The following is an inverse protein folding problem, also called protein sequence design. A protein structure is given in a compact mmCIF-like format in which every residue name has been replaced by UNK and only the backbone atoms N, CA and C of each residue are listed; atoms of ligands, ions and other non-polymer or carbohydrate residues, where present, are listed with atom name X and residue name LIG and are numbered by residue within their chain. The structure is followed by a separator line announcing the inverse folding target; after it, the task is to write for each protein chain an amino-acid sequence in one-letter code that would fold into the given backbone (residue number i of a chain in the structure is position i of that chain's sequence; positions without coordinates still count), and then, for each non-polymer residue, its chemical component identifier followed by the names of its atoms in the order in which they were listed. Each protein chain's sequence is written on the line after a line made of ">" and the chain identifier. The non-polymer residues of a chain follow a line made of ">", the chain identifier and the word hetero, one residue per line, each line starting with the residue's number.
data_IF_929712455948
#
_entry.id   IF_929712455948
#
_cell.length_a   1.000
_cell.length_b   1.000
_cell.length_c   1.000
_cell.angle_alpha   90.00
_cell.angle_beta   90.00
_cell.angle_gamma   90.00
#
_symmetry.space_group_name_H-M   'P 1'
#
loop_
_entity.id
_entity.type
_entity.pdbx_description
1 polymer ?
#
# COMPACT_ATOMS: atom_id res chain seq x y z
N UNK A 1 -7.64 13.82 -23.82
CA UNK A 1 -6.82 14.81 -22.60
C UNK A 1 -7.29 14.13 -21.93
N UNK A 2 -8.17 13.39 -21.94
CA UNK A 2 -8.26 12.24 -20.16
C UNK A 2 -7.12 11.47 -19.87
N UNK A 3 -6.87 10.55 -20.72
CA UNK A 3 -5.94 9.49 -20.76
C UNK A 3 -4.56 9.91 -20.29
N UNK A 4 -4.39 11.20 -21.11
CA UNK A 4 -2.94 11.64 -20.71
C UNK A 4 -2.74 11.81 -19.51
N UNK A 5 -3.98 12.32 -18.75
CA UNK A 5 -4.28 12.87 -17.13
C UNK A 5 -4.02 11.51 -16.23
N UNK A 6 -4.79 10.49 -16.74
CA UNK A 6 -4.51 9.05 -16.17
C UNK A 6 -3.49 8.55 -16.05
N UNK A 7 -2.28 8.72 -16.69
CA UNK A 7 -1.26 8.15 -17.34
C UNK A 7 0.14 8.85 -16.54
N UNK A 8 -0.31 10.34 -16.13
CA UNK A 8 0.62 11.24 -15.44
C UNK A 8 0.17 10.99 -14.32
N UNK A 9 -1.08 10.74 -13.47
CA UNK A 9 -1.13 10.46 -12.10
C UNK A 9 -0.69 9.31 -11.94
N UNK A 10 -0.79 7.95 -12.56
CA UNK A 10 0.10 6.85 -12.76
C UNK A 10 1.39 6.73 -12.29
N UNK A 11 1.94 7.35 -13.32
CA UNK A 11 3.37 7.52 -12.88
C UNK A 11 4.08 8.49 -11.58
N UNK A 12 2.74 9.26 -11.51
CA UNK A 12 3.75 9.84 -10.04
C UNK A 12 3.36 9.22 -9.06
N UNK A 13 2.33 8.23 -8.56
CA UNK A 13 1.55 7.40 -7.30
C UNK A 13 2.75 6.13 -7.62
N UNK A 14 3.35 5.35 -8.91
CA UNK A 14 4.33 4.42 -9.15
C UNK A 14 5.87 5.22 -8.31
N UNK A 15 6.37 6.30 -8.91
CA UNK A 15 7.49 6.80 -8.64
C UNK A 15 7.51 7.39 -7.01
N UNK A 16 6.17 7.53 -6.46
CA UNK A 16 6.19 7.68 -4.89
C UNK A 16 6.91 6.27 -4.18
N UNK A 17 5.85 5.21 -4.19
CA UNK A 17 5.54 3.96 -4.25
C UNK A 17 6.96 3.33 -4.32
N UNK A 18 7.56 3.48 -5.65
CA UNK A 18 8.84 3.39 -5.58
C UNK A 18 9.94 3.69 -5.24
N UNK A 19 10.10 4.89 -4.73
CA UNK A 19 10.96 5.58 -3.58
C UNK A 19 10.86 5.36 -2.35
N UNK A 20 9.72 4.64 -1.95
CA UNK A 20 9.31 4.64 -0.72
C UNK A 20 9.87 2.76 -0.52
N UNK A 21 9.77 2.15 -1.23
CA UNK A 21 9.80 1.06 -1.55
C UNK A 21 11.51 0.74 -1.07
N UNK A 22 12.58 1.56 -1.83
CA UNK A 22 13.95 1.85 -1.73
C UNK A 22 14.39 2.23 -0.60
N UNK A 23 13.86 3.28 -0.12
CA UNK A 23 14.22 4.30 1.05
C UNK A 23 13.97 2.79 2.36
N UNK A 24 13.20 2.22 2.50
CA UNK A 24 12.94 1.51 3.17
C UNK A 24 13.82 0.42 3.17
N UNK A 25 14.11 -0.44 2.05
CA UNK A 25 15.22 -1.05 2.04
C UNK A 25 16.68 -0.48 2.04
N UNK A 26 17.13 0.63 1.84
CA UNK A 26 17.82 1.31 2.52
C UNK A 26 18.04 1.28 3.93
N UNK A 27 17.08 1.86 4.59
CA UNK A 27 16.62 1.97 5.71
C UNK A 27 17.73 1.05 6.80
N UNK A 28 16.94 -0.61 6.46
CA UNK A 28 17.41 -1.72 6.65
C UNK A 28 18.73 -2.07 6.50
N UNK A 29 19.19 -1.69 5.71
CA UNK A 29 21.10 -2.24 5.86
C UNK A 29 21.39 -1.05 5.43
N UNK A 30 21.64 0.23 5.97
CA UNK A 30 22.50 1.14 6.52
C UNK A 30 23.39 1.28 7.07
N UNK A 31 23.97 -0.11 7.88
CA UNK A 31 24.99 -0.20 8.72
C UNK A 31 25.71 -1.63 7.99
N UNK A 32 25.66 -1.69 6.41
CA UNK A 32 26.05 -2.97 5.82
C UNK A 32 27.06 -2.30 4.49
N UNK A 33 28.30 -3.05 4.19
CA UNK A 33 28.91 -2.43 3.18
C UNK A 33 27.97 -1.64 1.66
N UNK A 34 28.65 -1.21 1.05
CA UNK A 34 27.98 -0.74 -0.25
C UNK A 34 27.33 -1.60 -1.18
N UNK A 35 28.53 -2.61 -1.04
CA UNK A 35 28.01 -3.97 -2.36
C UNK A 35 26.57 -4.52 -1.97
N UNK A 36 26.54 -4.79 -0.14
CA UNK A 36 25.63 -5.51 0.29
C UNK A 36 24.17 -4.80 0.05
N UNK A 37 24.26 -3.33 0.38
CA UNK A 37 22.90 -2.33 0.20
C UNK A 37 22.95 -2.34 -0.87
N UNK A 38 23.37 -2.13 -2.07
CA UNK A 38 23.04 -2.46 -3.51
C UNK A 38 22.63 -3.70 -4.20
N UNK A 39 23.04 -4.72 -3.71
CA UNK A 39 22.76 -5.74 -3.89
C UNK A 39 21.08 -6.17 -3.25
N UNK A 40 21.28 -6.23 -2.21
CA UNK A 40 19.50 -6.06 -1.57
C UNK A 40 18.39 -4.72 -1.81
N UNK A 41 18.87 -3.84 -2.02
CA UNK A 41 17.99 -2.76 -2.63
C UNK A 41 17.62 -3.26 -4.49
N UNK A 42 18.69 -3.38 -4.93
CA UNK A 42 18.54 -4.06 -6.02
C UNK A 42 17.42 -5.28 -6.26
N UNK A 43 17.66 -6.51 -5.73
CA UNK A 43 16.94 -7.87 -5.10
C UNK A 43 15.37 -7.14 -5.23
N UNK A 44 15.67 -6.77 -3.75
CA UNK A 44 14.20 -6.08 -3.60
C UNK A 44 13.31 -5.61 -4.68
N UNK A 45 13.80 -4.35 -4.80
CA UNK A 45 13.03 -3.52 -6.49
C UNK A 45 12.67 -4.38 -7.46
N UNK A 46 13.63 -5.69 -7.81
CA UNK A 46 12.73 -6.53 -9.01
C UNK A 46 12.13 -7.35 -8.45
N UNK A 47 11.99 -8.00 -7.39
CA UNK A 47 11.08 -8.93 -6.33
C UNK A 47 9.76 -7.94 -6.23
N UNK A 48 9.73 -6.58 -5.90
CA UNK A 48 8.86 -6.30 -5.61
C UNK A 48 8.10 -5.83 -6.84
N UNK A 49 8.71 -5.13 -7.88
CA UNK A 49 8.48 -5.15 -9.38
C UNK A 49 7.42 -6.33 -9.69
N UNK A 50 7.90 -7.25 -9.59
CA UNK A 50 7.72 -8.60 -10.25
C UNK A 50 6.29 -9.26 -9.41
N UNK A 51 6.39 -8.92 -8.13
CA UNK A 51 5.65 -9.92 -7.19
C UNK A 51 4.09 -8.88 -7.18
N UNK A 52 4.13 -7.71 -7.29
CA UNK A 52 3.17 -6.25 -7.10
C UNK A 52 2.51 -6.91 -8.62
N UNK A 53 3.48 -6.22 -9.34
CA UNK A 53 2.81 -6.16 -11.35
C UNK A 53 1.79 -7.47 -11.28
N UNK A 54 2.50 -8.75 -10.70
CA UNK A 54 2.18 -10.18 -11.09
C UNK A 54 1.39 -10.42 -10.14
N UNK A 55 0.63 -9.90 -9.26
CA UNK A 55 -0.61 -10.09 -8.15
C UNK A 55 -1.83 -9.37 -8.75
N UNK A 56 -1.02 -8.19 -9.19
CA UNK A 56 -2.60 -7.27 -10.14
C UNK A 56 -3.07 -7.66 -11.39
N UNK A 57 -1.54 -8.24 -12.00
CA UNK A 57 -2.00 -8.84 -13.29
C UNK A 57 -2.86 -10.48 -13.40
N UNK A 58 -2.38 -11.26 -12.15
CA UNK A 58 -3.00 -12.25 -11.87
C UNK A 58 -4.64 -11.80 -11.12
N UNK A 59 -4.69 -10.97 -10.71
CA UNK A 59 -6.23 -10.28 -10.26
C UNK A 59 -7.02 -10.11 -11.71
N UNK A 60 -6.34 -9.35 -12.23
CA UNK A 60 -6.68 -8.38 -13.91
C UNK A 60 -7.03 -9.87 -14.79
N UNK A 61 -6.61 -10.89 -14.57
CA UNK A 61 -6.64 -12.20 -15.41
C UNK A 61 -8.09 -13.45 -15.11
N UNK A 62 -8.10 -12.71 -13.56
CA UNK A 62 -8.82 -13.38 -13.02
C UNK A 62 -10.17 -13.09 -13.64
N UNK A 63 -10.59 -12.12 -13.65
CA UNK A 63 -11.67 -10.95 -14.11
C UNK A 63 -12.39 -11.64 -15.44
N UNK A 64 -10.88 -11.39 -16.78
CA UNK A 64 -11.40 -12.02 -17.94
C UNK A 64 -11.49 -13.46 -18.01
N UNK A 65 -11.26 -13.94 -17.03
CA UNK A 65 -11.53 -15.75 -17.11
C UNK A 65 -12.96 -15.70 -16.36
N UNK A 66 -13.48 -14.89 -15.40
CA UNK A 66 -14.86 -14.93 -15.31
C UNK A 66 -15.75 -14.57 -16.27
N UNK A 67 -15.17 -13.98 -16.79
CA UNK A 67 -16.30 -13.14 -18.13
C UNK A 67 -16.11 -14.42 -19.22
N UNK A 68 -15.12 -15.28 -19.39
CA UNK A 68 -14.82 -16.08 -20.79
C UNK A 68 -16.06 -17.35 -19.80
N UNK A 69 -15.31 -17.86 -18.63
CA UNK A 69 -17.15 -18.73 -17.87
C UNK A 69 -18.26 -18.32 -17.96
N UNK A 70 -18.62 -17.16 -18.60
CA UNK A 70 -20.24 -16.39 -18.27
C UNK A 70 -20.42 -16.90 -19.71
N UNK A 71 -19.67 -16.66 -20.97
CA UNK A 71 -20.21 -16.74 -22.27
C UNK A 71 -19.90 -17.98 -22.70
N UNK A 72 -19.82 -18.99 -22.12
CA UNK A 72 -19.41 -20.38 -22.35
C UNK A 72 -21.08 -20.61 -22.55
N UNK A 73 -21.62 -21.07 -24.18
CA UNK A 73 -23.29 -21.65 -24.56
C UNK A 73 -23.11 -23.05 -23.73
N UNK A 74 -24.29 -23.55 -23.61
CA UNK A 74 -24.52 -25.21 -23.74
C UNK A 74 -25.47 -25.31 -22.16
N UNK A 75 -26.38 -26.05 -22.04
CA UNK A 75 -27.47 -26.69 -21.07
C UNK A 75 -26.99 -27.40 -20.60
N UNK A 76 -25.77 -28.23 -20.27
CA UNK A 76 -25.26 -29.05 -19.38
C UNK A 76 -24.49 -28.38 -17.93
N UNK A 77 -25.67 -29.16 -17.12
CA UNK A 77 -24.93 -28.81 -15.87
C UNK A 77 -23.53 -28.50 -14.82
N UNK A 78 -22.81 -29.38 -15.62
CA UNK A 78 -21.47 -28.55 -15.52
C UNK A 78 -21.14 -27.60 -16.09
N UNK A 79 -21.88 -26.54 -17.39
CA UNK A 79 -21.75 -25.48 -18.26
C UNK A 79 -22.69 -24.71 -17.44
N UNK A 80 -23.50 -25.09 -16.36
CA UNK A 80 -24.41 -23.97 -15.71
C UNK A 80 -23.29 -23.95 -14.29
N UNK A 81 -23.22 -24.74 -13.63
CA UNK A 81 -21.53 -24.52 -12.48
C UNK A 81 -20.99 -23.72 -12.95
N UNK A 82 -20.51 -23.59 -13.79
CA UNK A 82 -19.40 -23.18 -14.94
C UNK A 82 -19.62 -20.92 -15.27
N UNK A 83 -20.68 -21.18 -15.45
CA UNK A 83 -21.55 -20.02 -15.35
C UNK A 83 -21.81 -19.03 -14.80
N UNK A 84 -22.11 -19.91 -13.43
CA UNK A 84 -21.97 -19.27 -11.89
C UNK A 84 -20.62 -19.01 -11.10
N UNK A 85 -20.29 -19.76 -11.52
CA UNK A 85 -18.85 -19.87 -11.12
C UNK A 85 -18.35 -18.23 -11.64
N UNK A 86 -18.26 -18.16 -12.96
CA UNK A 86 -17.91 -16.69 -13.52
C UNK A 86 -18.46 -15.31 -13.01
N UNK A 87 -20.12 -15.56 -12.70
CA UNK A 87 -20.32 -14.68 -12.34
C UNK A 87 -20.12 -14.52 -10.98
N UNK A 88 -19.98 -15.17 -10.05
CA UNK A 88 -19.29 -14.60 -8.67
C UNK A 88 -17.95 -14.29 -9.05
N UNK A 89 -16.66 -14.39 -9.53
CA UNK A 89 -15.21 -13.88 -9.84
C UNK A 89 -15.48 -12.92 -10.27
N UNK A 90 -16.50 -12.66 -11.23
CA UNK A 90 -16.62 -11.00 -12.31
C UNK A 90 -17.07 -10.15 -11.36
N UNK A 91 -18.41 -10.56 -10.58
CA UNK A 91 -18.81 -9.94 -9.49
C UNK A 91 -18.21 -9.28 -7.86
N UNK A 92 -16.84 -10.34 -7.56
CA UNK A 92 -16.09 -9.88 -6.79
C UNK A 92 -14.90 -9.02 -7.42
N UNK A 93 -14.34 -8.84 -8.78
CA UNK A 93 -13.23 -8.55 -8.57
C UNK A 93 -13.37 -6.94 -8.09
N UNK A 94 -14.33 -6.15 -8.35
CA UNK A 94 -14.90 -5.23 -8.58
C UNK A 94 -14.17 -4.84 -6.78
N UNK A 95 -14.69 -5.47 -5.91
CA UNK A 95 -14.51 -5.60 -4.59
C UNK A 95 -13.09 -5.32 -4.61
N UNK A 96 -12.42 -6.31 -4.44
CA UNK A 96 -10.86 -6.75 -4.92
C UNK A 96 -9.98 -5.60 -5.13
N UNK A 97 -10.26 -4.86 -6.17
CA UNK A 97 -9.36 -3.73 -6.66
C UNK A 97 -9.74 -2.47 -5.87
N UNK A 98 -11.11 -2.10 -5.09
CA UNK A 98 -11.60 -1.17 -4.32
C UNK A 98 -11.14 -1.63 -2.84
N UNK A 99 -10.87 -2.59 -2.39
CA UNK A 99 -10.38 -3.21 -1.17
C UNK A 99 -8.75 -2.76 -1.12
N UNK A 100 -8.08 -3.22 -2.23
CA UNK A 100 -6.18 -2.99 -2.91
C UNK A 100 -6.40 -1.59 -2.23
N UNK A 101 -7.53 -0.74 -3.35
CA UNK A 101 -7.14 0.56 -3.23
C UNK A 101 -6.76 1.00 -1.72
N UNK A 102 -8.35 1.18 -0.88
CA UNK A 102 -7.96 1.49 -0.02
C UNK A 102 -6.92 0.73 1.52
N UNK A 103 -6.50 0.17 1.43
CA UNK A 103 -5.78 -0.67 2.11
C UNK A 103 -4.40 -0.34 1.25
N UNK A 104 -4.07 0.14 0.02
CA UNK A 104 -2.80 0.70 -0.21
C UNK A 104 -2.57 2.32 0.17
N UNK A 105 -3.84 2.43 0.52
CA UNK A 105 -3.78 4.07 0.85
C UNK A 105 -2.97 4.02 2.06
N UNK A 106 -4.05 2.82 2.95
CA UNK A 106 -3.42 2.65 4.16
C UNK A 106 -2.34 2.64 4.83
N UNK A 107 -1.80 1.66 4.04
CA UNK A 107 -0.41 1.14 3.72
C UNK A 107 0.75 2.25 3.89
N UNK A 108 0.47 3.20 2.45
CA UNK A 108 1.37 4.03 2.32
C UNK A 108 1.78 5.20 3.52
N UNK A 109 0.35 5.53 4.27
CA UNK A 109 0.03 6.12 5.42
C UNK A 109 0.96 5.37 6.66
N UNK A 110 0.64 4.35 6.74
CA UNK A 110 1.47 3.18 7.73
C UNK A 110 3.29 3.40 7.31
N UNK A 111 3.94 3.26 6.19
CA UNK A 111 5.03 3.46 5.67
C UNK A 111 5.51 4.89 5.82
N UNK A 112 4.91 5.47 5.56
CA UNK A 112 5.27 7.07 5.26
C UNK A 112 5.51 7.74 6.97
N UNK A 113 4.34 7.40 7.98
CA UNK A 113 4.50 7.56 9.39
C UNK A 113 5.59 6.67 10.26
N UNK A 114 5.67 5.41 9.64
CA UNK A 114 6.80 4.44 10.03
C UNK A 114 8.41 5.26 9.83
N UNK A 115 8.53 5.65 8.90
CA UNK A 115 9.66 6.49 8.15
C UNK A 115 9.80 7.72 9.20
N UNK A 116 8.74 8.48 9.40
CA UNK A 116 9.00 9.65 10.62
C UNK A 116 9.66 9.37 11.55
N UNK A 117 8.54 8.64 12.54
CA UNK A 117 8.43 7.60 13.75
C UNK A 117 10.10 7.49 14.34
N UNK A 118 10.62 6.44 13.10
CA UNK A 118 11.74 6.28 13.58
C UNK A 118 13.30 6.84 13.40
N UNK A 119 12.78 8.23 12.76
CA UNK A 119 14.08 8.96 12.15
C UNK A 119 13.75 9.98 13.22
N UNK A 120 12.79 10.35 14.43
CA UNK A 120 12.85 11.23 15.52
C UNK A 120 12.73 10.85 16.91
N UNK A 121 13.58 10.69 17.58
CA UNK A 121 13.89 10.36 18.79
C UNK A 121 13.10 10.50 19.91
N UNK A 122 12.32 11.79 19.79
CA UNK A 122 11.35 11.79 20.86
C UNK A 122 9.90 11.05 20.57
N UNK A 123 9.80 10.90 19.69
CA UNK A 123 8.54 9.66 18.75
C UNK A 123 8.86 8.35 19.03
N UNK A 124 10.41 8.07 18.69
CA UNK A 124 10.57 6.06 19.25
C UNK A 124 10.78 6.50 20.96
N UNK A 125 11.15 7.22 21.92
CA UNK A 125 11.17 7.30 23.87
C UNK A 125 9.43 7.26 24.08
N UNK A 126 8.55 7.88 23.38
CA UNK A 126 7.03 8.04 23.79
C UNK A 126 6.23 6.62 23.16
N UNK A 127 6.42 5.96 22.17
CA UNK A 127 6.20 4.43 21.83
C UNK A 127 6.64 3.62 23.19
N UNK A 128 7.69 3.23 23.48
CA UNK A 128 8.59 2.79 24.05
C UNK A 128 7.70 2.50 25.69
N UNK A 129 7.66 3.96 25.68
CA UNK A 129 6.66 4.08 27.18
C UNK A 129 5.59 3.82 27.04
N UNK A 130 4.96 3.74 26.01
CA UNK A 130 3.74 3.16 25.91
C UNK A 130 3.47 1.46 26.09
N UNK A 131 4.76 0.99 25.16
CA UNK A 131 4.51 -0.39 24.73
C UNK A 131 4.75 -0.98 26.12
N UNK A 132 5.71 -0.41 26.93
CA UNK A 132 6.17 -0.99 28.58
C UNK A 132 5.11 -1.08 29.41
N UNK A 133 4.10 0.13 29.19
CA UNK A 133 2.88 0.23 30.07
C UNK A 133 2.22 -0.92 29.64
N UNK A 134 1.76 -0.85 28.42
CA UNK A 134 1.01 -1.96 28.20
C UNK A 134 1.00 -3.45 27.75
N UNK A 135 2.56 -3.44 27.89
CA UNK A 135 2.98 -5.03 28.18
C UNK A 135 2.79 -5.42 29.63
N UNK A 136 2.44 -4.38 30.96
CA UNK A 136 2.33 -4.94 31.94
C UNK A 136 0.47 -5.51 32.32
N UNK A 137 -0.19 -5.14 31.41
CA UNK A 137 -1.20 -5.37 31.65
C UNK A 137 -1.93 -7.04 30.68
N UNK A 138 -1.58 -8.22 32.00
CA UNK A 138 -1.15 -9.07 31.72
C UNK A 138 -2.14 -10.00 31.45
N UNK A 139 -3.46 -9.95 30.55
CA UNK A 139 -4.24 -9.97 29.74
C UNK A 139 -4.11 -10.22 28.54
N UNK A 140 -3.79 -8.99 27.52
CA UNK A 140 -3.85 -8.51 26.18
C UNK A 140 -2.52 -7.83 26.25
N UNK A 141 -1.57 -7.34 26.86
CA UNK A 141 -0.68 -6.82 26.64
C UNK A 141 0.47 -7.16 25.48
N UNK A 142 0.22 -8.70 25.62
CA UNK A 142 1.41 -8.90 23.97
C UNK A 142 0.87 -8.82 22.86
N UNK A 143 -0.66 -8.74 22.57
CA UNK A 143 -1.36 -8.35 21.23
C UNK A 143 -1.05 -6.74 21.25
N UNK A 144 -2.14 -5.83 22.62
CA UNK A 144 -1.63 -4.18 22.74
C UNK A 144 -0.34 -3.96 22.31
N UNK A 145 1.05 -4.37 22.66
CA UNK A 145 2.15 -4.03 22.46
C UNK A 145 2.78 -4.40 21.17
N UNK A 146 2.17 -5.30 20.01
CA UNK A 146 2.48 -5.58 18.78
C UNK A 146 1.26 -4.47 18.19
N UNK A 147 0.53 -4.23 18.25
CA UNK A 147 -0.37 -3.44 17.62
C UNK A 147 -0.46 -1.60 17.99
N UNK A 148 0.30 -1.15 19.18
CA UNK A 148 0.36 0.08 19.20
C UNK A 148 1.37 0.78 18.11
N UNK A 149 2.53 0.53 18.26
CA UNK A 149 3.29 1.16 17.04
C UNK A 149 2.28 1.37 15.32
N UNK A 150 1.90 0.07 14.87
CA UNK A 150 0.96 0.36 14.13
C UNK A 150 0.15 1.64 13.86
N UNK A 151 -0.51 1.45 15.36
CA UNK A 151 -1.41 2.59 15.28
C UNK A 151 -0.46 4.05 15.58
N UNK A 152 0.25 4.06 16.49
CA UNK A 152 1.03 5.49 16.35
C UNK A 152 1.35 6.02 15.07
N UNK A 153 2.56 4.78 14.17
CA UNK A 153 2.70 5.55 13.54
C UNK A 153 1.51 5.07 11.80
N UNK A 154 0.35 5.04 11.66
CA UNK A 154 -0.32 5.15 11.02
C UNK A 154 -1.30 6.58 11.42
N UNK A 155 -1.05 7.08 12.63
CA UNK A 155 -1.67 8.75 13.36
C UNK A 155 -0.32 9.72 12.30
N UNK A 156 0.77 9.00 13.30
CA UNK A 156 1.87 10.01 12.87
C UNK A 156 1.36 10.43 11.26
N UNK A 157 1.87 9.14 10.08
CA UNK A 157 1.71 9.66 9.02
C UNK A 157 -0.08 9.76 8.33
N UNK A 158 -1.26 10.00 9.29
CA UNK A 158 -1.94 10.92 8.43
C UNK A 158 -1.93 11.98 8.96
N UNK A 159 -1.20 12.48 10.49
CA UNK A 159 -1.55 13.69 10.23
C UNK A 159 -0.23 14.18 9.30
N UNK A 160 0.43 13.73 9.30
CA UNK A 160 1.84 14.99 8.17
C UNK A 160 1.00 15.14 6.93
N UNK A 161 0.40 13.75 6.37
CA UNK A 161 0.01 13.55 5.34
C UNK A 161 -1.53 14.59 5.19
N UNK A 162 -1.97 14.76 6.38
CA UNK A 162 -3.04 15.76 6.47
C UNK A 162 -2.64 17.49 6.64
N UNK A 163 -1.27 17.51 7.48
CA UNK A 163 -0.80 18.80 6.89
C UNK A 163 0.20 19.40 5.52
N UNK A 164 0.45 18.27 4.83
CA UNK A 164 1.26 18.15 4.10
C UNK A 164 0.14 18.89 2.71
N UNK A 165 -1.69 18.30 2.51
CA UNK A 165 -2.50 18.18 1.73
C UNK A 165 -2.57 19.79 2.23
N UNK A 166 -3.13 20.42 3.39
CA UNK A 166 -3.18 21.65 3.80
C UNK A 166 -2.27 22.57 3.30
N UNK A 167 -1.09 22.45 3.32
CA UNK A 167 -0.13 23.65 2.89
C UNK A 167 -0.37 23.32 1.53
N UNK A 168 -0.52 22.26 0.72
CA UNK A 168 -0.75 22.34 -0.73
C UNK A 168 -2.24 23.15 -1.33
N UNK A 169 -2.79 22.97 -0.79
CA UNK A 169 -4.15 23.92 -1.12
C UNK A 169 -4.00 24.46 -0.75
N UNK A 170 -3.39 25.58 0.63
CA UNK A 170 -2.77 27.18 0.69
C UNK A 170 -2.11 27.44 -0.49
N UNK A 171 -1.39 26.27 -0.31
CA UNK A 171 0.07 27.39 -1.77
C UNK A 171 -0.84 27.25 -2.93
N UNK A 172 -2.03 26.42 -3.53
CA UNK A 172 -2.88 26.54 -5.03
C UNK A 172 -3.13 27.84 -4.74
N UNK A 173 -3.69 28.62 -3.67
CA UNK A 173 -4.20 29.58 -3.33
C UNK A 173 -3.63 30.84 -3.50
N UNK A 174 -2.34 30.72 -3.55
CA UNK A 174 -1.43 31.76 -3.96
C UNK A 174 -0.80 32.07 -5.17
N UNK A 175 -0.88 30.39 -5.61
CA UNK A 175 -0.23 30.76 -7.39
C UNK A 175 -1.70 31.18 -8.31
N UNK A 176 -1.55 32.12 -8.87
CA UNK A 176 -2.53 32.42 -10.02
C UNK A 176 -2.33 31.00 -10.96
N UNK A 177 -3.87 30.42 -11.29
CA UNK A 177 -3.92 29.56 -11.41
C UNK A 177 -3.83 29.51 -13.65
N UNK A 178 -2.57 29.66 -14.27
CA UNK A 178 -2.55 30.03 -15.64
C UNK A 178 -2.97 28.72 -15.86
N UNK A 179 -3.99 28.91 -16.50
CA UNK A 179 -5.16 27.83 -17.50
C UNK A 179 -4.16 27.17 -18.71
#
# INVERSE_FOLDING_TARGET
>A
ALEKNKIKGAIRTDFILSAEIIVIALGTVTTATFTKQFTVVALVAILMTIGVYGLVAGIVKLDDLGLHLMLKKGASFYRQAQRKIGEKLLALTPYLMRTLSVLGTAAMFLVGGSMISHNIPAIHHMSEHITETLKQLLTFGGILATISPIIIDATIGLLVGAICVMMFEVGKKFVPNQA
#
